data_IF_248795008667
#
_entry.id   IF_248795008667
#
_cell.length_a   1.000
_cell.length_b   1.000
_cell.length_c   1.000
_cell.angle_alpha   90.00
_cell.angle_beta   90.00
_cell.angle_gamma   90.00
#
_symmetry.space_group_name_H-M   'P 1'
#
loop_
_entity.id
_entity.type
_entity.pdbx_description
1 polymer ?
#
# COMPACT_ATOMS: atom_id res chain seq x y z
N UNK A 1 25.85 6.50 -2.38
CA UNK A 1 25.46 6.05 -1.21
C UNK A 1 24.02 6.35 -0.67
N UNK A 2 23.24 5.64 -0.57
CA UNK A 2 21.72 6.26 -0.12
C UNK A 2 22.02 6.59 1.39
N UNK A 3 21.35 7.74 1.06
CA UNK A 3 21.70 8.44 3.11
C UNK A 3 20.52 7.67 3.60
N UNK A 4 21.07 6.78 4.91
CA UNK A 4 18.84 6.89 5.84
C UNK A 4 18.45 7.69 6.55
N UNK A 5 17.49 7.89 6.04
CA UNK A 5 16.39 8.74 7.32
C UNK A 5 16.80 9.35 8.07
N UNK A 6 17.35 8.61 9.14
CA UNK A 6 18.23 8.73 10.48
C UNK A 6 19.18 9.65 10.19
N UNK A 7 19.99 9.35 9.06
CA UNK A 7 20.98 10.50 8.86
C UNK A 7 20.61 11.94 8.42
N UNK A 8 19.65 12.33 7.48
CA UNK A 8 18.87 13.14 7.28
C UNK A 8 18.31 14.02 8.46
N UNK A 9 17.32 13.26 9.26
CA UNK A 9 16.50 14.01 10.64
C UNK A 9 18.18 13.98 11.34
N UNK A 10 19.34 13.26 11.58
CA UNK A 10 20.31 13.99 12.67
C UNK A 10 20.90 15.49 12.08
N UNK A 11 21.15 15.50 10.47
CA UNK A 11 21.31 16.92 9.98
C UNK A 11 20.75 17.95 9.94
N UNK A 12 18.75 17.56 9.62
CA UNK A 12 18.23 18.40 9.49
C UNK A 12 17.65 19.17 11.19
N UNK A 13 17.73 18.37 12.59
CA UNK A 13 17.71 18.90 14.12
C UNK A 13 19.58 19.79 14.28
N UNK A 14 20.42 18.92 13.80
CA UNK A 14 21.91 19.79 14.13
C UNK A 14 21.54 21.17 12.98
N UNK A 15 21.20 21.07 11.95
CA UNK A 15 20.83 22.62 11.70
C UNK A 15 20.15 23.61 12.49
N UNK A 16 19.26 22.91 12.86
CA UNK A 16 17.62 23.60 13.66
C UNK A 16 18.20 24.15 14.92
N UNK A 17 19.21 23.18 15.57
CA UNK A 17 20.09 23.70 17.06
C UNK A 17 19.19 22.72 18.21
N UNK A 18 18.35 21.45 17.38
CA UNK A 18 17.68 20.50 17.91
C UNK A 18 18.51 19.33 18.08
N UNK A 19 19.24 18.75 18.45
CA UNK A 19 20.36 17.54 18.44
C UNK A 19 20.21 17.20 19.52
N UNK A 20 19.67 17.39 20.32
CA UNK A 20 19.13 16.98 21.78
C UNK A 20 17.93 16.07 21.64
N UNK A 21 17.11 16.08 20.97
CA UNK A 21 15.99 15.70 20.49
C UNK A 21 16.23 14.64 19.47
N UNK A 22 17.67 14.27 19.12
CA UNK A 22 17.34 13.15 17.64
C UNK A 22 17.29 11.75 17.71
N UNK A 23 17.53 11.38 19.45
CA UNK A 23 17.83 9.65 19.66
C UNK A 23 16.11 9.60 20.28
N UNK A 24 15.17 10.69 20.60
CA UNK A 24 14.18 10.74 20.40
C UNK A 24 13.16 10.62 19.75
N UNK A 25 13.53 11.17 18.61
CA UNK A 25 12.74 11.47 17.45
C UNK A 25 13.13 10.10 16.07
N UNK A 26 14.27 9.43 16.37
CA UNK A 26 14.71 7.96 15.69
C UNK A 26 14.12 7.16 16.09
N UNK A 27 13.71 6.88 17.48
CA UNK A 27 13.02 6.02 18.23
C UNK A 27 11.46 5.90 18.26
N UNK A 28 10.51 7.20 17.37
CA UNK A 28 9.62 7.44 17.21
C UNK A 28 9.12 6.65 15.70
N UNK A 29 10.08 6.69 14.72
CA UNK A 29 10.29 6.04 13.30
C UNK A 29 9.42 4.94 13.69
N UNK A 30 8.61 4.60 12.51
CA UNK A 30 8.11 3.18 12.53
C UNK A 30 8.55 1.91 11.04
N UNK A 31 8.53 1.25 10.87
CA UNK A 31 9.03 0.48 10.02
C UNK A 31 7.61 0.51 8.98
N UNK A 32 7.95 0.34 7.74
CA UNK A 32 7.13 0.31 6.75
C UNK A 32 8.25 -0.57 5.23
N UNK A 33 7.44 -1.06 4.60
CA UNK A 33 7.34 -1.40 3.16
C UNK A 33 7.63 -0.37 2.09
N UNK A 34 8.93 -0.09 1.51
CA UNK A 34 9.01 0.63 0.34
C UNK A 34 8.68 -0.53 -1.09
N UNK A 35 7.93 -0.47 -1.69
CA UNK A 35 7.72 -0.74 -3.25
C UNK A 35 7.54 -0.12 -4.30
N UNK A 36 9.64 -0.63 -4.83
CA UNK A 36 9.83 -0.65 -6.12
C UNK A 36 9.33 -1.22 -7.27
N UNK A 37 8.66 -0.17 -8.32
CA UNK A 37 8.29 -0.80 -9.45
C UNK A 37 10.34 -1.44 -10.19
N UNK A 38 9.91 -2.47 -11.11
CA UNK A 38 11.05 -3.05 -11.78
C UNK A 38 11.13 -3.33 -13.23
N UNK A 39 12.02 -2.23 -13.53
CA UNK A 39 11.91 -2.33 -15.20
C UNK A 39 12.71 -4.09 -15.49
N UNK A 40 11.63 -4.69 -15.46
CA UNK A 40 12.11 -6.56 -16.10
C UNK A 40 11.39 -6.62 -17.10
N UNK A 41 12.24 -7.34 -18.40
CA UNK A 41 11.24 -7.70 -19.75
C UNK A 41 10.44 -8.90 -19.31
N UNK A 42 10.81 -9.87 -18.52
CA UNK A 42 10.26 -11.04 -17.87
C UNK A 42 10.28 -11.39 -16.44
N UNK A 43 9.04 -10.94 -15.67
CA UNK A 43 8.58 -11.53 -14.66
C UNK A 43 7.99 -13.05 -14.04
N UNK A 44 9.15 -13.05 -13.64
CA UNK A 44 8.91 -14.90 -13.30
C UNK A 44 7.44 -15.42 -12.96
N UNK A 45 6.80 -16.23 -12.70
CA UNK A 45 5.22 -16.54 -12.22
C UNK A 45 5.99 -16.68 -11.08
N UNK A 46 4.44 -16.21 -10.04
CA UNK A 46 4.54 -16.21 -8.60
C UNK A 46 5.32 -15.60 -7.90
N UNK A 47 6.18 -14.30 -7.99
CA UNK A 47 7.01 -13.30 -7.64
C UNK A 47 5.96 -12.15 -7.26
N UNK A 48 6.09 -11.46 -6.57
CA UNK A 48 5.56 -10.20 -6.34
C UNK A 48 5.62 -9.29 -7.63
N UNK A 49 4.03 -8.89 -7.98
CA UNK A 49 4.20 -7.88 -8.76
C UNK A 49 2.80 -6.74 -9.20
N UNK A 50 3.11 -5.91 -9.71
CA UNK A 50 2.03 -5.15 -9.83
C UNK A 50 1.53 -5.68 -11.40
N UNK A 51 0.20 -5.27 -11.43
CA UNK A 51 -0.73 -5.54 -12.60
C UNK A 51 -0.30 -7.00 -13.53
N UNK A 52 -0.59 -7.00 -14.86
CA UNK A 52 -0.71 -7.84 -15.90
C UNK A 52 -1.56 -8.86 -14.98
N UNK A 53 -1.61 -10.23 -15.54
CA UNK A 53 -2.27 -11.61 -15.10
C UNK A 53 -1.63 -12.42 -14.11
N UNK A 54 -3.04 -12.16 -13.24
CA UNK A 54 -2.59 -12.60 -11.76
C UNK A 54 -2.24 -13.80 -11.76
N UNK A 55 -1.19 -14.59 -11.23
CA UNK A 55 -1.36 -16.09 -10.99
C UNK A 55 -1.87 -16.67 -9.82
N UNK A 56 -2.48 -17.08 -10.41
CA UNK A 56 -3.91 -17.79 -9.28
C UNK A 56 -3.23 -19.26 -9.31
N UNK A 57 -3.91 -19.71 -8.06
CA UNK A 57 -4.31 -21.17 -8.27
C UNK A 57 -4.62 -21.61 -9.05
N UNK A 58 -4.80 -23.05 -9.56
CA UNK A 58 -5.24 -23.60 -10.48
C UNK A 58 -6.70 -23.51 -9.98
N UNK A 59 -7.45 -23.56 -11.61
CA UNK A 59 -9.03 -23.85 -11.09
C UNK A 59 -9.60 -22.43 -10.34
N UNK A 60 -9.12 -21.59 -9.43
CA UNK A 60 -9.43 -20.50 -8.91
C UNK A 60 -10.02 -19.20 -9.48
N UNK A 61 -11.69 -18.91 -9.32
CA UNK A 61 -12.26 -18.28 -10.22
C UNK A 61 -11.32 -16.95 -10.15
N UNK A 62 -11.48 -16.42 -11.35
CA UNK A 62 -11.16 -14.66 -11.33
C UNK A 62 -11.65 -13.90 -10.69
N UNK A 63 -11.48 -12.74 -9.35
CA UNK A 63 -12.33 -11.89 -8.81
C UNK A 63 -13.38 -11.21 -9.84
N UNK A 64 -14.51 -11.11 -8.90
CA UNK A 64 -15.95 -10.44 -9.49
C UNK A 64 -16.23 -9.80 -8.23
N UNK A 65 -16.85 -8.09 -8.96
CA UNK A 65 -18.03 -7.75 -8.58
C UNK A 65 -19.33 -7.95 -8.43
N UNK A 66 -20.45 -8.77 -8.28
CA UNK A 66 -21.28 -9.46 -9.29
C UNK A 66 -21.25 -9.66 -10.25
N UNK A 67 -21.18 -9.58 -11.49
CA UNK A 67 -21.06 -9.75 -13.24
C UNK A 67 -19.66 -9.03 -13.75
N UNK A 68 -19.24 -8.19 -12.80
CA UNK A 68 -18.18 -7.47 -13.64
C UNK A 68 -16.35 -7.51 -12.64
N UNK A 69 -15.95 -8.49 -13.28
CA UNK A 69 -14.09 -8.47 -13.56
C UNK A 69 -14.23 -7.43 -12.75
N UNK A 70 -12.63 -7.86 -11.64
CA UNK A 70 -12.20 -6.51 -10.74
C UNK A 70 -10.76 -6.61 -11.17
N UNK A 71 -9.99 -5.29 -11.60
CA UNK A 71 -8.83 -4.62 -11.68
C UNK A 71 -7.75 -5.65 -10.67
N UNK A 72 -6.67 -6.37 -11.66
CA UNK A 72 -5.71 -6.88 -10.58
C UNK A 72 -4.75 -5.60 -10.05
N UNK A 73 -4.54 -5.33 -8.99
CA UNK A 73 -3.59 -4.42 -8.68
C UNK A 73 -2.07 -4.94 -8.57
N UNK A 74 -2.07 -6.20 -7.42
CA UNK A 74 -0.79 -6.21 -7.47
C UNK A 74 -1.19 -7.70 -6.77
N UNK A 75 0.20 -8.74 -6.74
CA UNK A 75 0.51 -10.26 -5.91
C UNK A 75 1.20 -10.05 -5.11
N UNK A 76 1.58 -10.25 -4.22
CA UNK A 76 2.86 -10.53 -3.47
C UNK A 76 2.57 -11.87 -3.04
N UNK A 77 4.53 -12.74 -3.03
CA UNK A 77 4.73 -13.49 -2.56
C UNK A 77 5.33 -13.34 -1.42
N UNK A 78 4.33 -13.95 0.00
CA UNK A 78 4.77 -13.21 1.19
C UNK A 78 5.99 -14.11 1.88
N UNK A 79 6.46 -14.87 0.66
CA UNK A 79 7.85 -15.55 1.12
C UNK A 79 9.11 -14.33 1.23
N UNK A 80 8.62 -13.76 0.36
CA UNK A 80 10.04 -12.58 -0.36
C UNK A 80 9.77 -11.45 0.70
N UNK A 81 8.15 -10.85 1.12
CA UNK A 81 8.22 -9.74 1.87
C UNK A 81 8.57 -10.76 3.39
N UNK A 82 8.40 -11.76 3.64
CA UNK A 82 8.97 -12.52 5.00
C UNK A 82 10.72 -12.12 5.11
N UNK A 83 11.22 -12.33 3.84
CA UNK A 83 12.73 -11.89 3.98
C UNK A 83 12.95 -10.63 4.08
N UNK A 84 12.46 -9.50 3.45
CA UNK A 84 12.31 -8.33 4.05
C UNK A 84 11.74 -7.68 5.67
N UNK A 85 10.94 -8.70 6.04
CA UNK A 85 9.70 -8.39 7.09
C UNK A 85 10.11 -9.76 8.12
N UNK A 86 10.80 -10.29 8.67
CA UNK A 86 10.84 -11.07 9.74
C UNK A 86 9.90 -10.75 10.80
N UNK A 87 9.03 -9.87 11.03
CA UNK A 87 8.01 -9.52 11.82
C UNK A 87 7.16 -9.32 11.37
N UNK A 88 6.43 -9.47 10.32
CA UNK A 88 5.65 -9.45 9.62
C UNK A 88 4.75 -9.67 10.42
N UNK A 89 2.76 -9.56 10.97
CA UNK A 89 2.02 -10.33 11.19
C UNK A 89 1.41 -10.58 9.96
N UNK A 90 1.69 -11.18 8.82
CA UNK A 90 1.11 -12.26 7.54
C UNK A 90 1.89 -13.09 7.78
N UNK A 91 1.12 -14.45 6.94
CA UNK A 91 1.56 -15.60 7.10
C UNK A 91 3.33 -15.67 6.28
N UNK A 92 3.56 -16.68 6.85
CA UNK A 92 5.42 -16.65 6.01
C UNK A 92 5.54 -17.06 4.41
N UNK A 93 4.31 -17.60 4.04
CA UNK A 93 4.40 -18.27 2.76
C UNK A 93 2.82 -17.97 2.53
N UNK A 94 2.99 -18.59 0.64
CA UNK A 94 1.68 -18.47 -0.02
C UNK A 94 1.90 -16.66 -0.81
N UNK A 95 0.29 -16.58 -1.51
CA UNK A 95 -0.08 -15.42 -2.14
C UNK A 95 -0.65 -14.43 -1.35
N UNK A 96 -1.05 -13.42 -1.69
CA UNK A 96 -1.86 -12.56 -1.24
C UNK A 96 -1.76 -11.46 -2.35
N UNK A 97 -3.43 -11.72 -2.72
CA UNK A 97 -3.68 -11.09 -4.07
C UNK A 97 -4.76 -9.62 -3.66
N UNK A 98 -4.51 -8.30 -4.59
CA UNK A 98 -5.52 -7.19 -4.63
C UNK A 98 -6.20 -6.90 -5.36
N UNK A 99 -7.36 -6.68 -5.36
CA UNK A 99 -8.21 -6.30 -6.51
C UNK A 99 -9.21 -5.09 -5.99
N UNK A 100 -9.72 -4.99 -7.38
CA UNK A 100 -10.76 -3.12 -7.03
C UNK A 100 -11.69 -2.65 -8.16
N UNK A 101 -12.68 -3.01 -7.90
CA UNK A 101 -13.64 -2.81 -8.94
C UNK A 101 -13.37 -1.65 -10.07
N UNK A 102 -12.97 -2.11 -11.16
CA UNK A 102 -12.60 -1.43 -12.49
C UNK A 102 -13.48 -0.08 -12.62
N UNK A 103 -14.93 -0.08 -12.81
CA UNK A 103 -15.62 0.38 -13.02
C UNK A 103 -15.98 1.86 -11.97
N UNK A 104 -15.61 1.71 -10.60
CA UNK A 104 -15.81 2.51 -9.76
C UNK A 104 -14.28 3.63 -9.83
N UNK A 105 -13.45 2.90 -9.98
CA UNK A 105 -12.36 3.71 -9.77
C UNK A 105 -11.98 4.87 -11.15
N UNK A 106 -12.13 4.14 -12.15
CA UNK A 106 -12.27 4.91 -13.10
C UNK A 106 -13.67 5.79 -13.52
N UNK A 107 -14.58 5.55 -13.01
CA UNK A 107 -15.61 6.86 -12.84
C UNK A 107 -15.57 7.57 -11.75
N UNK A 108 -14.39 7.31 -10.88
CA UNK A 108 -14.63 8.53 -9.55
C UNK A 108 -15.41 8.18 -8.30
N UNK A 109 -16.09 7.15 -8.49
CA UNK A 109 -16.66 6.81 -7.13
C UNK A 109 -16.11 7.17 -6.07
N UNK A 110 -16.49 7.14 -4.79
CA UNK A 110 -16.13 7.75 -3.70
C UNK A 110 -16.05 6.32 -2.95
N UNK A 111 -15.04 6.41 -2.26
CA UNK A 111 -14.38 4.96 -1.50
C UNK A 111 -15.35 4.11 -0.58
N UNK A 112 -16.67 4.60 -0.65
CA UNK A 112 -17.79 3.99 0.15
C UNK A 112 -18.40 3.00 -0.80
N UNK A 113 -18.13 3.21 -2.19
CA UNK A 113 -18.37 2.60 -2.95
C UNK A 113 -17.75 1.98 -4.05
N UNK A 114 -16.67 1.68 -3.86
CA UNK A 114 -15.17 1.22 -4.85
C UNK A 114 -15.29 -0.23 -3.46
N UNK A 115 -16.24 -1.63 -4.55
CA UNK A 115 -15.20 -2.80 -4.18
C UNK A 115 -13.75 -2.81 -4.53
N UNK A 116 -13.55 -3.99 -3.40
CA UNK A 116 -12.51 -4.27 -3.53
C UNK A 116 -12.33 -6.05 -2.99
N UNK A 117 -11.30 -6.99 -3.36
CA UNK A 117 -11.13 -8.23 -2.63
C UNK A 117 -9.80 -8.42 -2.50
N UNK A 118 -8.95 -8.72 -0.87
CA UNK A 118 -7.89 -9.18 -1.05
C UNK A 118 -7.78 -10.76 -0.67
N UNK A 119 -7.45 -11.25 -0.82
CA UNK A 119 -7.73 -12.59 -1.45
C UNK A 119 -5.84 -13.44 -0.78
N UNK A 120 -5.66 -14.35 0.23
CA UNK A 120 -4.98 -14.89 0.19
C UNK A 120 -5.06 -16.29 0.00
N UNK A 121 -4.27 -16.77 -0.29
CA UNK A 121 -3.53 -18.41 -0.65
C UNK A 121 -2.65 -19.07 -0.08
N UNK A 122 -2.59 -20.36 0.38
CA UNK A 122 -1.32 -20.69 0.90
C UNK A 122 -1.43 -22.06 -0.23
N UNK A 123 -0.09 -21.47 -1.18
CA UNK A 123 -0.15 -22.01 -2.08
C UNK A 123 1.13 -22.10 -2.90
N UNK A 124 2.29 -22.96 -3.01
CA UNK A 124 3.64 -22.40 -3.46
C UNK A 124 3.50 -21.94 -5.17
N UNK A 125 4.74 -20.34 -5.08
CA UNK A 125 4.23 -20.64 -6.66
C UNK A 125 4.69 -21.37 -8.06
N UNK A 126 5.06 -22.50 -7.90
CA UNK A 126 5.27 -23.05 -8.92
C UNK A 126 3.97 -24.24 -9.21
N UNK A 127 2.67 -24.01 -8.14
CA UNK A 127 1.46 -24.25 -8.70
C UNK A 127 0.43 -22.94 -9.47
N UNK A 128 1.08 -22.08 -9.67
CA UNK A 128 0.14 -21.26 -9.91
C UNK A 128 0.32 -21.16 -11.39
N UNK A 129 -0.84 -20.95 -11.91
CA UNK A 129 -1.06 -20.28 -13.54
C UNK A 129 -1.19 -18.82 -13.16
N UNK A 130 -0.62 -18.14 -14.80
CA UNK A 130 -1.74 -17.02 -14.89
C UNK A 130 -2.19 -16.88 -15.35
N UNK A 131 -3.58 -16.03 -14.34
CA UNK A 131 -5.17 -16.40 -14.77
C UNK A 131 -5.83 -15.60 -16.31
N UNK A 132 -6.20 -16.13 -17.51
CA UNK A 132 -6.67 -15.31 -18.66
C UNK A 132 -7.20 -14.55 -18.09
N UNK A 133 -7.82 -13.03 -18.72
CA UNK A 133 -8.21 -12.16 -18.24
C UNK A 133 -9.41 -11.98 -18.98
N UNK A 134 -10.77 -12.07 -17.85
CA UNK A 134 -11.87 -12.17 -18.32
C UNK A 134 -12.18 -11.32 -19.73
N UNK A 135 -13.43 -11.82 -20.54
CA UNK A 135 -13.67 -11.29 -21.83
C UNK A 135 -14.34 -9.87 -21.99
N UNK A 136 -15.39 -9.68 -20.31
CA UNK A 136 -15.30 -8.11 -20.27
C UNK A 136 -14.69 -7.85 -18.85
N UNK A 137 -13.34 -7.71 -19.20
CA UNK A 137 -12.40 -7.09 -18.02
C UNK A 137 -12.08 -5.62 -19.22
N UNK A 138 -12.51 -4.42 -19.34
CA UNK A 138 -12.04 -3.29 -19.57
C UNK A 138 -10.67 -3.34 -19.70
N UNK A 139 -9.97 -2.84 -20.85
CA UNK A 139 -8.24 -2.79 -21.43
C UNK A 139 -7.86 -1.32 -20.48
N UNK A 140 -8.63 -0.71 -20.45
CA UNK A 140 -8.06 0.54 -19.66
C UNK A 140 -7.72 0.15 -18.28
N UNK A 141 -8.94 -1.05 -17.68
CA UNK A 141 -8.54 -1.37 -16.46
C UNK A 141 -7.06 -2.51 -16.50
N UNK A 142 -6.45 -2.95 -17.79
CA UNK A 142 -5.48 -3.95 -17.22
C UNK A 142 -4.73 -2.77 -17.07
N UNK A 143 -3.97 -3.06 -15.49
CA UNK A 143 -2.45 -2.30 -14.63
C UNK A 143 -1.12 -3.11 -16.11
N UNK A 144 -0.08 -2.17 -15.89
CA UNK A 144 1.17 -2.81 -16.60
C UNK A 144 1.92 -3.53 -15.77
N UNK A 145 2.01 -4.80 -16.35
CA UNK A 145 2.63 -5.88 -15.82
C UNK A 145 4.30 -5.04 -15.39
N UNK A 146 4.70 -5.17 -13.85
CA UNK A 146 5.80 -4.77 -13.17
C UNK A 146 6.29 -5.26 -12.19
N UNK A 147 7.41 -5.98 -12.12
CA UNK A 147 7.64 -6.68 -10.86
C UNK A 147 7.81 -5.72 -9.49
N UNK A 148 8.13 -6.36 -8.70
CA UNK A 148 8.16 -5.77 -6.86
C UNK A 148 9.46 -5.49 -6.36
N UNK A 149 10.10 -4.80 -6.24
CA UNK A 149 11.20 -4.97 -4.87
C UNK A 149 10.60 -4.27 -4.07
N UNK A 150 10.87 -4.62 -2.64
CA UNK A 150 10.47 -4.79 -1.58
C UNK A 150 11.62 -3.94 -0.69
N UNK A 151 11.72 -2.78 -0.30
CA UNK A 151 13.03 -2.16 0.77
C UNK A 151 12.48 -1.74 1.83
N UNK A 152 12.78 -2.31 2.58
CA UNK A 152 12.88 -1.69 4.42
C UNK A 152 13.19 -0.39 4.80
N UNK A 153 12.05 0.41 5.11
CA UNK A 153 12.14 1.38 5.53
C UNK A 153 11.33 2.01 7.15
N UNK A 154 12.23 2.92 7.39
CA UNK A 154 11.68 4.01 8.24
C UNK A 154 10.97 5.23 7.90
N UNK A 155 9.51 5.24 8.20
CA UNK A 155 8.89 6.67 8.57
C UNK A 155 8.81 7.76 9.89
N UNK A 156 8.38 8.51 9.75
CA UNK A 156 7.17 9.19 10.70
C UNK A 156 6.35 8.48 10.67
N UNK A 157 6.00 8.65 12.40
CA UNK A 157 4.47 7.94 12.73
C UNK A 157 3.63 9.16 12.15
N UNK A 158 2.33 8.74 11.68
CA UNK A 158 1.25 9.46 11.79
C UNK A 158 0.81 10.36 13.54
N UNK A 159 0.58 11.32 13.22
CA UNK A 159 0.84 11.95 14.61
C UNK A 159 -0.23 13.40 14.45
N UNK A 160 -1.07 13.32 15.12
CA UNK A 160 -1.89 14.75 15.11
C UNK A 160 -1.25 15.63 16.01
N UNK A 161 -1.09 16.96 15.15
CA UNK A 161 -0.84 18.12 15.62
C UNK A 161 -2.01 18.64 16.47
N UNK A 162 -1.76 19.38 17.88
CA UNK A 162 -2.42 20.23 18.35
C UNK A 162 -2.68 21.16 17.46
N UNK A 163 -4.19 21.78 17.70
CA UNK A 163 -4.73 22.91 17.16
C UNK A 163 -4.46 24.04 17.12
N UNK A 164 -3.90 24.29 17.89
CA UNK A 164 -2.51 25.38 18.58
C UNK A 164 -1.24 25.41 17.50
N UNK A 165 -1.13 24.30 17.33
CA UNK A 165 0.31 23.76 16.43
C UNK A 165 0.33 23.99 15.27
N UNK A 166 -1.11 24.17 14.40
CA UNK A 166 -1.09 23.14 13.34
C UNK A 166 -0.02 23.55 11.74
N UNK A 167 0.26 25.14 12.38
CA UNK A 167 0.79 25.99 11.28
C UNK A 167 2.26 25.40 11.32
N UNK A 168 2.80 25.40 12.36
CA UNK A 168 4.09 24.74 12.23
C UNK A 168 3.76 23.69 12.33
N UNK A 169 3.31 22.60 12.67
CA UNK A 169 3.55 21.15 12.07
C UNK A 169 3.10 21.06 10.21
N UNK A 170 2.38 21.94 9.51
CA UNK A 170 2.43 21.98 8.82
C UNK A 170 3.92 22.11 7.80
N UNK A 171 4.12 23.35 8.21
CA UNK A 171 5.95 23.71 7.88
C UNK A 171 6.65 22.41 8.17
N UNK A 172 6.75 21.99 9.55
CA UNK A 172 7.30 21.01 10.04
C UNK A 172 7.36 19.79 8.42
N UNK A 173 5.71 18.75 8.76
CA UNK A 173 5.60 18.09 7.99
C UNK A 173 6.09 18.29 6.28
N UNK A 174 5.81 19.56 6.14
CA UNK A 174 6.62 19.78 4.53
C UNK A 174 7.97 20.12 4.47
N UNK A 175 8.91 20.08 5.57
CA UNK A 175 9.98 19.84 5.46
C UNK A 175 10.85 18.62 5.54
N UNK A 176 9.87 17.99 6.13
CA UNK A 176 9.94 16.39 6.26
C UNK A 176 9.91 15.49 5.25
N UNK A 177 8.99 15.82 4.57
CA UNK A 177 8.22 15.60 2.94
C UNK A 177 9.51 15.69 2.25
N UNK A 178 10.37 16.82 2.42
CA UNK A 178 10.94 17.21 1.40
C UNK A 178 12.42 16.51 1.27
N UNK A 179 12.96 16.08 2.79
CA UNK A 179 13.62 15.48 3.26
C UNK A 179 13.60 13.42 2.73
N UNK A 180 12.67 12.98 3.10
CA UNK A 180 12.27 12.19 2.08
C UNK A 180 12.76 11.86 0.94
N UNK A 181 13.01 12.86 0.08
CA UNK A 181 13.79 12.84 -1.41
C UNK A 181 12.10 12.16 -2.16
N UNK A 182 11.03 11.36 -1.96
CA UNK A 182 10.46 10.88 -3.00
C UNK A 182 10.04 11.35 -4.55
N UNK A 183 10.72 10.57 -4.81
CA UNK A 183 10.95 10.92 -6.68
C UNK A 183 9.78 9.85 -7.04
N UNK A 184 8.92 10.24 -7.47
CA UNK A 184 7.96 9.72 -8.57
C UNK A 184 7.09 9.51 -7.34
N UNK A 185 6.48 8.46 -7.67
CA UNK A 185 5.64 7.53 -7.35
C UNK A 185 5.78 6.85 -5.92
N UNK A 186 5.06 7.37 -5.03
CA UNK A 186 5.43 6.56 -3.74
C UNK A 186 4.53 5.06 -3.09
N UNK A 187 4.83 3.75 -3.30
CA UNK A 187 3.93 2.92 -2.78
C UNK A 187 4.32 2.08 -2.08
N UNK A 188 3.62 1.84 -0.87
CA UNK A 188 3.93 0.83 0.61
C UNK A 188 3.26 0.31 0.73
N UNK A 189 3.93 -0.49 1.54
CA UNK A 189 3.21 -1.68 2.05
C UNK A 189 3.27 -1.57 3.79
N UNK A 190 2.36 -1.11 4.65
CA UNK A 190 2.89 -1.48 6.33
C UNK A 190 2.56 -0.66 6.85
N UNK A 191 3.14 0.04 7.74
CA UNK A 191 3.46 1.77 8.29
C UNK A 191 2.33 2.80 8.54
N UNK A 192 2.29 3.68 8.56
CA UNK A 192 1.14 5.04 8.34
C UNK A 192 0.97 5.04 7.01
N UNK A 193 -0.77 5.57 6.63
CA UNK A 193 -0.47 5.69 5.06
C UNK A 193 -0.09 7.20 4.81
N UNK A 194 0.41 7.30 3.63
CA UNK A 194 0.67 8.53 3.40
C UNK A 194 -1.06 9.49 3.06
N UNK A 195 -1.46 9.80 3.75
CA UNK A 195 -3.07 10.71 3.42
C UNK A 195 -2.43 12.09 2.29
N UNK A 196 -3.11 11.96 1.58
CA UNK A 196 -3.59 13.15 0.50
C UNK A 196 -4.41 13.85 0.91
N UNK A 197 -5.64 13.50 1.83
CA UNK A 197 -6.63 14.40 2.21
C UNK A 197 -6.88 14.39 3.58
N UNK A 198 -8.01 13.83 4.43
CA UNK A 198 -8.18 13.38 5.86
C UNK A 198 -7.17 12.31 5.94
N UNK A 199 -7.05 12.04 7.42
CA UNK A 199 -6.20 10.28 7.82
C UNK A 199 -7.14 9.20 7.11
N UNK A 200 -6.64 8.40 6.59
CA UNK A 200 -7.20 7.39 5.25
C UNK A 200 -7.58 6.90 6.95
N UNK A 201 -6.94 5.74 8.04
CA UNK A 201 -7.56 5.13 9.28
C UNK A 201 -8.80 5.62 9.69
N UNK A 202 -8.89 6.70 9.60
CA UNK A 202 -10.29 7.48 9.70
C UNK A 202 -10.92 7.41 9.01
N UNK A 203 -11.19 7.90 7.56
CA UNK A 203 -12.09 7.31 6.73
C UNK A 203 -12.29 5.92 7.21
N UNK A 204 -11.66 4.82 7.14
CA UNK A 204 -11.67 3.13 7.27
C UNK A 204 -12.75 3.17 8.63
N UNK A 205 -12.36 3.39 9.72
CA UNK A 205 -12.97 4.18 11.24
C UNK A 205 -14.56 4.26 10.68
N UNK A 206 -14.85 5.53 9.74
CA UNK A 206 -15.75 6.11 9.64
C UNK A 206 -17.05 5.24 8.84
N UNK A 207 -16.29 4.30 7.91
CA UNK A 207 -17.29 3.35 6.95
C UNK A 207 -17.87 2.20 7.28
N UNK A 208 -16.83 1.82 8.47
CA UNK A 208 -17.21 0.53 8.58
C UNK A 208 -17.90 0.80 10.05
N UNK A 209 -17.78 1.92 10.97
CA UNK A 209 -18.32 2.12 11.75
C UNK A 209 -18.06 1.47 13.28
N UNK A 210 -16.55 1.53 12.88
CA UNK A 210 -15.49 1.04 13.48
C UNK A 210 -14.49 1.90 14.55
N UNK A 211 -15.17 2.85 15.24
CA UNK A 211 -14.28 3.99 15.96
C UNK A 211 -13.19 3.40 16.78
N UNK A 212 -13.01 2.43 17.20
CA UNK A 212 -11.87 1.95 17.96
C UNK A 212 -11.05 0.72 17.07
N UNK A 213 -11.49 0.32 16.51
CA UNK A 213 -10.29 -0.61 15.74
C UNK A 213 -9.06 0.33 15.26
N UNK A 214 -8.32 -0.94 15.66
CA UNK A 214 -6.75 -0.82 15.13
C UNK A 214 -6.87 -0.87 13.47
N UNK A 215 -6.17 -0.26 12.87
CA UNK A 215 -5.94 -0.53 11.76
C UNK A 215 -4.70 -0.55 10.81
N UNK A 216 -4.27 -1.64 9.80
CA UNK A 216 -3.40 -1.54 9.39
C UNK A 216 -3.34 -1.71 7.66
N UNK A 217 -2.41 -0.94 7.18
CA UNK A 217 -2.09 -0.81 5.82
C UNK A 217 -1.85 -1.92 5.31
N UNK A 218 -2.53 -2.62 4.54
CA UNK A 218 -1.85 -3.68 3.58
C UNK A 218 -0.98 -3.70 2.32
N UNK A 219 -1.25 -2.42 1.47
CA UNK A 219 -0.84 -2.11 0.57
C UNK A 219 -1.39 -0.36 0.55
N UNK A 220 -0.60 0.70 -0.15
CA UNK A 220 -0.60 1.82 -0.68
C UNK A 220 -0.41 1.87 -1.94
N UNK A 221 -1.32 2.47 -3.11
CA UNK A 221 -0.98 2.46 -4.38
C UNK A 221 -0.64 4.27 -4.76
N UNK A 222 -0.05 4.56 -5.32
CA UNK A 222 -0.09 5.86 -5.38
C UNK A 222 0.24 5.85 -7.36
N UNK A 223 -0.53 7.20 -7.65
CA UNK A 223 -0.53 7.25 -8.82
C UNK A 223 0.63 7.55 -9.80
N UNK A 224 1.18 6.83 -11.00
CA UNK A 224 2.10 6.91 -11.63
C UNK A 224 2.26 7.10 -12.91
N UNK A 225 3.20 6.99 -14.00
CA UNK A 225 3.13 6.77 -15.52
C UNK A 225 2.06 5.75 -15.95
N UNK A 226 2.28 4.77 -14.91
CA UNK A 226 1.79 2.98 -15.80
C UNK A 226 0.29 3.14 -15.37
N UNK A 227 -0.23 3.49 -13.62
CA UNK A 227 -1.70 3.51 -12.73
C UNK A 227 -1.60 5.00 -12.67
N UNK A 228 -2.67 5.44 -13.38
CA UNK A 228 -3.43 6.30 -12.89
C UNK A 228 -4.82 6.01 -11.90
N UNK A 229 -4.59 6.33 -10.93
CA UNK A 229 -6.08 6.36 -10.10
C UNK A 229 -7.36 7.68 -9.88
N UNK A 230 -8.21 7.65 -10.25
CA UNK A 230 -9.01 9.02 -9.88
C UNK A 230 -8.41 9.96 -10.94
N UNK A 231 -8.14 11.04 -10.07
CA UNK A 231 -7.21 12.20 -10.51
C UNK A 231 -5.51 12.67 -9.90
N UNK A 232 -5.14 11.64 -10.58
CA UNK A 232 -3.91 11.56 -10.05
C UNK A 232 -3.66 10.89 -8.75
N UNK A 233 -4.43 10.52 -7.96
CA UNK A 233 -4.63 10.27 -6.35
C UNK A 233 -4.11 9.05 -5.99
N UNK A 234 -4.20 8.44 -4.84
CA UNK A 234 -3.93 7.06 -4.27
C UNK A 234 -4.95 5.56 -3.71
N UNK A 235 -4.73 4.89 -3.17
CA UNK A 235 -5.42 3.39 -2.94
C UNK A 235 -4.59 3.36 -1.89
N UNK A 236 -5.75 2.78 -1.11
CA UNK A 236 -5.03 2.53 0.04
C UNK A 236 -5.92 1.22 0.38
N UNK A 237 -5.52 0.11 0.53
CA UNK A 237 -5.96 -1.07 1.20
C UNK A 237 -5.45 -1.09 2.61
N UNK A 238 -6.98 -1.30 3.47
CA UNK A 238 -6.18 -1.45 5.37
C UNK A 238 -7.02 -2.03 5.60
N UNK A 239 -6.79 -3.01 6.36
CA UNK A 239 -7.44 -4.02 7.14
C UNK A 239 -7.29 -3.90 8.69
N UNK A 240 -8.82 -4.37 9.70
CA UNK A 240 -8.54 -4.27 10.68
C UNK A 240 -7.57 -5.18 11.51
N UNK A 241 -6.80 -4.91 12.69
CA UNK A 241 -6.07 -5.76 12.94
C UNK A 241 -6.30 -6.57 13.74
N UNK A 242 -7.12 -6.78 14.20
CA UNK A 242 -8.06 -8.00 14.38
C UNK A 242 -8.36 -9.14 13.44
N UNK A 243 -8.95 -8.49 12.51
CA UNK A 243 -8.85 -9.54 11.33
C UNK A 243 -7.37 -10.06 10.40
N UNK A 244 -6.66 -9.36 10.39
CA UNK A 244 -5.45 -9.39 9.99
C UNK A 244 -4.72 -10.76 11.20
N UNK A 245 -4.46 -10.87 12.48
CA UNK A 245 -4.16 -11.66 13.48
C UNK A 245 -5.29 -12.69 12.91
N UNK A 246 -6.68 -13.03 12.21
CA UNK A 246 -7.45 -14.03 12.46
C UNK A 246 -7.53 -14.87 10.94
N UNK A 247 -6.31 -13.75 10.36
CA UNK A 247 -6.33 -13.96 8.56
C UNK A 247 -7.66 -14.20 7.70
N UNK A 248 -8.47 -13.39 7.98
CA UNK A 248 -9.81 -12.77 7.60
C UNK A 248 -9.64 -11.48 7.20
N UNK A 249 -9.23 -11.88 5.13
CA UNK A 249 -9.11 -10.77 4.50
C UNK A 249 -10.27 -10.03 3.88
N UNK A 250 -11.14 -10.43 3.83
CA UNK A 250 -12.53 -9.95 3.61
C UNK A 250 -13.00 -9.09 4.30
N UNK A 251 -12.29 -8.63 5.27
CA UNK A 251 -12.37 -7.22 5.77
C UNK A 251 -11.72 -5.89 5.31
N UNK A 252 -11.15 -6.41 4.66
CA UNK A 252 -10.20 -5.05 3.78
C UNK A 252 -11.18 -4.08 3.54
N UNK A 253 -10.94 -2.42 3.81
CA UNK A 253 -11.24 -1.66 3.02
C UNK A 253 -10.94 -0.62 2.22
N UNK A 254 -11.55 -0.70 1.04
CA UNK A 254 -10.50 0.81 0.34
C UNK A 254 -10.57 1.61 0.00
N UNK A 255 -9.88 2.87 0.81
CA UNK A 255 -9.75 3.90 0.25
C UNK A 255 -9.45 4.74 -0.92
N UNK A 256 -9.62 5.26 -1.20
CA UNK A 256 -9.13 6.57 -2.46
C UNK A 256 -9.31 7.86 -1.96
N UNK A 257 -8.15 8.31 -2.43
CA UNK A 257 -8.11 9.96 -1.93
C UNK A 257 -6.81 10.52 -2.98
N UNK A 258 -7.94 12.09 -3.33
CA UNK A 258 -7.45 12.62 -4.64
C UNK A 258 -6.28 14.32 -4.44
N UNK A 259 -4.92 14.56 -4.75
CA UNK A 259 -4.63 15.65 -4.53
C UNK A 259 -5.58 17.26 -4.43
#
# INVERSE_FOLDING_TARGET
MNEFIEDKIEKLLSNEGLSDWTEEVIRTLVPCLVLEPQEEDNIPKGTSKWGGAPDLPPESPYPMDALQPLTFIAQFNLTELKEQDPMSPLPDRGMLYFFAGSNDLYHRAPSDRITCQVIYADVHPDELIPAPFPDDLPREAVVTERGIRFRMEKTFPNVDAPEEMEEMWFELMDQLYELEERKGAYHQAFGPPFSLQEDVFDVCRSYEGQPAAEWVLLLQVDSDEEMVWGDEGMLYFCLPREALLRGDFSKTCLVIQNP
#
